data_IF_513466577614
#
_entry.id   IF_513466577614
#
_cell.length_a   1.000
_cell.length_b   1.000
_cell.length_c   1.000
_cell.angle_alpha   90.00
_cell.angle_beta   90.00
_cell.angle_gamma   90.00
#
_symmetry.space_group_name_H-M   'P 1'
#
loop_
_entity.id
_entity.type
_entity.pdbx_description
1 polymer ?
#
# COMPACT_ATOMS: atom_id res chain seq x y z
N UNK A 1 12.18 7.59 -1.27
CA UNK A 1 11.64 7.52 0.44
C UNK A 1 9.82 6.47 -0.07
N UNK A 2 9.24 7.35 -0.79
CA UNK A 2 7.59 6.83 -1.07
C UNK A 2 8.19 5.08 -1.71
N UNK A 3 8.99 4.82 -2.90
CA UNK A 3 9.10 3.62 -3.36
C UNK A 3 9.66 2.78 -2.47
N UNK A 4 10.62 2.80 -1.74
CA UNK A 4 10.89 1.84 0.07
C UNK A 4 9.94 1.59 0.56
N UNK A 5 8.76 2.60 0.97
CA UNK A 5 7.93 2.90 1.72
C UNK A 5 6.85 1.41 1.03
N UNK A 6 6.37 1.57 -0.36
CA UNK A 6 5.63 0.83 -1.05
C UNK A 6 5.78 -0.48 -0.79
N UNK A 7 7.21 -0.80 -1.14
CA UNK A 7 7.58 -2.08 -1.16
C UNK A 7 7.55 -2.55 0.22
N UNK A 8 7.86 -2.06 1.32
CA UNK A 8 7.65 -2.24 2.87
C UNK A 8 6.38 -2.35 3.09
N UNK A 9 5.63 -1.66 2.79
CA UNK A 9 3.53 -1.61 3.29
C UNK A 9 3.17 -2.67 2.17
N UNK A 10 3.43 -3.11 1.37
CA UNK A 10 3.51 -4.54 0.37
C UNK A 10 3.50 -5.62 1.46
N UNK A 11 4.78 -5.65 2.55
CA UNK A 11 4.92 -6.73 3.38
C UNK A 11 3.97 -6.90 4.38
N UNK A 12 2.72 -8.03 4.47
CA UNK A 12 1.62 -7.99 5.82
C UNK A 12 2.61 -8.52 7.29
N UNK A 13 4.02 -8.98 7.38
CA UNK A 13 4.64 -9.13 8.64
C UNK A 13 5.41 -7.73 8.79
N UNK A 14 6.04 -7.16 8.12
CA UNK A 14 6.07 -5.75 8.14
C UNK A 14 4.87 -4.93 8.88
N UNK A 15 3.66 -4.80 7.90
CA UNK A 15 2.60 -3.72 8.54
C UNK A 15 2.40 -4.49 10.27
N UNK A 16 2.16 -5.61 10.26
CA UNK A 16 1.44 -5.93 11.00
C UNK A 16 3.06 -5.68 12.86
N UNK A 17 4.08 -5.43 11.98
CA UNK A 17 4.86 -4.80 13.40
C UNK A 17 5.08 -3.55 13.50
N UNK A 18 4.70 -2.85 12.21
CA UNK A 18 5.23 -1.37 12.24
C UNK A 18 4.03 -0.25 12.71
N UNK A 19 2.59 -1.45 12.77
CA UNK A 19 1.36 -0.94 13.01
C UNK A 19 0.81 -1.13 14.77
N UNK A 20 2.11 -1.86 15.00
CA UNK A 20 2.12 -1.86 17.02
C UNK A 20 2.20 -0.82 17.65
N UNK A 21 1.28 -0.42 18.47
CA UNK A 21 1.75 0.88 19.29
C UNK A 21 2.40 0.67 19.67
N UNK A 22 2.48 -0.47 20.80
CA UNK A 22 3.03 -0.75 22.37
C UNK A 22 4.19 -2.24 22.04
N UNK A 23 4.76 -2.91 22.51
CA UNK A 23 5.12 -3.76 22.35
C UNK A 23 6.17 -4.32 24.25
N UNK A 24 5.34 -5.46 24.70
CA UNK A 24 5.86 -5.67 25.97
C UNK A 24 6.83 -7.14 25.92
N UNK A 25 8.10 -6.64 26.28
CA UNK A 25 9.47 -7.34 26.44
C UNK A 25 9.24 -8.13 27.33
N UNK A 26 9.60 -9.38 27.65
CA UNK A 26 8.85 -10.12 28.88
C UNK A 26 10.46 -9.75 29.87
N UNK A 27 10.28 -10.37 31.22
CA UNK A 27 10.92 -9.98 31.98
C UNK A 27 12.20 -11.19 31.64
N UNK A 28 13.73 -11.15 32.40
CA UNK A 28 14.73 -11.64 31.71
C UNK A 28 15.17 -11.98 30.57
N UNK A 29 14.74 -10.90 29.66
CA UNK A 29 15.13 -11.19 27.96
C UNK A 29 15.76 -10.06 27.55
N UNK A 30 15.80 -9.03 28.78
CA UNK A 30 16.93 -7.66 28.35
C UNK A 30 17.64 -7.59 30.23
N UNK A 31 18.75 -7.30 29.54
CA UNK A 31 19.40 -7.25 31.40
C UNK A 31 19.33 -5.74 31.59
N UNK A 32 19.25 -4.73 31.27
CA UNK A 32 19.07 -3.93 31.77
C UNK A 32 17.43 -3.41 32.53
N UNK A 33 16.37 -4.46 32.00
CA UNK A 33 15.33 -4.23 32.04
C UNK A 33 14.72 -5.68 32.66
N UNK A 34 15.86 -6.33 33.82
CA UNK A 34 15.43 -7.55 34.18
C UNK A 34 14.01 -7.99 34.81
N UNK A 35 13.14 -6.90 35.00
CA UNK A 35 11.65 -6.82 34.94
C UNK A 35 10.84 -6.91 34.15
N UNK A 36 11.09 -6.83 32.46
CA UNK A 36 10.65 -6.84 31.28
C UNK A 36 10.78 -5.17 31.05
N UNK A 37 10.31 -4.57 29.95
CA UNK A 37 9.87 -3.31 29.57
C UNK A 37 8.89 -3.16 28.21
N UNK A 38 8.18 -2.02 28.66
CA UNK A 38 7.09 -1.96 27.33
C UNK A 38 7.61 -0.70 26.46
N UNK A 39 8.03 -0.93 25.36
CA UNK A 39 8.10 0.04 24.50
C UNK A 39 6.92 0.83 23.29
N UNK A 40 6.76 1.95 23.09
CA UNK A 40 5.72 2.30 22.80
C UNK A 40 6.32 2.84 21.33
N UNK A 41 5.62 2.37 19.89
CA UNK A 41 5.60 3.42 18.73
C UNK A 41 6.17 4.77 18.66
N UNK A 42 6.64 5.54 18.33
CA UNK A 42 7.17 7.28 18.33
C UNK A 42 6.06 7.59 17.63
N UNK A 43 5.35 7.36 16.70
CA UNK A 43 4.44 7.11 15.45
C UNK A 43 3.43 8.02 16.29
N UNK A 44 2.89 9.06 16.02
CA UNK A 44 1.65 9.49 17.24
C UNK A 44 0.42 9.60 16.46
N UNK A 45 0.39 9.35 15.23
CA UNK A 45 -0.62 9.37 14.19
C UNK A 45 -1.00 7.72 14.26
N UNK A 46 0.02 6.63 15.12
CA UNK A 46 -1.19 5.47 15.16
C UNK A 46 -1.76 5.45 16.77
N UNK A 47 -1.82 6.31 17.51
CA UNK A 47 -2.60 6.09 18.59
C UNK A 47 -3.59 7.12 19.29
N UNK A 48 -4.54 6.04 18.98
CA UNK A 48 -6.31 6.58 19.36
C UNK A 48 -6.53 7.71 20.25
N UNK A 49 -5.60 7.43 20.99
CA UNK A 49 -5.33 8.81 22.20
C UNK A 49 -5.33 9.84 22.00
N UNK A 50 -4.55 10.15 21.25
CA UNK A 50 -2.89 11.01 20.81
C UNK A 50 -3.99 11.88 19.66
N UNK A 51 -3.43 13.13 20.37
CA UNK A 51 -4.55 14.50 19.66
C UNK A 51 -3.69 14.16 17.78
N UNK A 52 -2.73 14.00 17.44
CA UNK A 52 -2.59 13.33 16.36
C UNK A 52 -2.89 12.67 15.84
N UNK A 53 -3.70 11.74 16.37
CA UNK A 53 -4.10 10.55 15.90
C UNK A 53 -4.79 10.64 14.50
N UNK A 54 -4.94 9.73 13.25
CA UNK A 54 -5.26 9.87 12.00
C UNK A 54 -6.16 8.53 11.61
N UNK A 55 -7.04 8.44 11.56
CA UNK A 55 -7.82 7.30 11.13
C UNK A 55 -7.28 6.68 9.68
N UNK A 56 -7.35 5.08 9.54
CA UNK A 56 -6.88 4.51 8.41
C UNK A 56 -5.27 4.86 8.76
N UNK A 57 -4.28 5.24 9.43
CA UNK A 57 -2.80 4.91 9.69
C UNK A 57 -2.49 3.64 9.57
N UNK A 58 -1.80 2.87 9.00
CA UNK A 58 -1.45 1.61 9.16
C UNK A 58 0.37 1.42 9.46
N UNK A 59 0.75 2.42 9.63
CA UNK A 59 2.45 2.50 10.58
C UNK A 59 3.13 3.41 9.88
N UNK A 60 4.41 3.72 10.04
CA UNK A 60 4.99 4.87 9.31
C UNK A 60 6.54 5.04 10.50
N UNK A 61 7.23 5.87 10.04
CA UNK A 61 8.64 6.36 10.61
C UNK A 61 8.47 7.50 11.10
N UNK A 62 8.95 7.94 11.53
CA UNK A 62 9.24 9.61 12.22
C UNK A 62 11.33 9.63 12.19
N UNK A 63 11.36 10.66 12.29
CA UNK A 63 13.07 10.81 11.83
C UNK A 63 13.64 12.75 12.40
N UNK A 64 14.57 12.56 13.08
CA UNK A 64 15.15 14.15 13.28
C UNK A 64 16.30 13.76 13.08
N UNK A 65 17.34 14.84 12.46
CA UNK A 65 18.55 15.51 13.06
C UNK A 65 18.58 16.82 13.00
N UNK A 66 19.91 17.52 13.38
CA UNK A 66 19.87 18.80 12.78
C UNK A 66 19.91 19.38 11.74
N UNK A 67 20.33 18.63 11.08
CA UNK A 67 20.68 18.62 9.67
C UNK A 67 19.05 18.53 8.58
N UNK A 68 18.57 17.90 9.05
CA UNK A 68 17.28 17.34 7.95
C UNK A 68 15.74 17.38 8.43
N UNK A 69 15.88 18.23 9.89
CA UNK A 69 15.06 18.81 10.76
C UNK A 69 13.62 17.51 10.69
N UNK A 70 12.70 17.69 11.19
CA UNK A 70 11.87 16.73 11.26
C UNK A 70 11.54 15.66 10.02
N UNK A 71 11.17 14.91 10.18
CA UNK A 71 10.74 13.76 9.12
C UNK A 71 9.87 12.89 9.42
N UNK A 72 9.33 12.47 8.46
CA UNK A 72 8.07 11.53 8.66
C UNK A 72 7.51 11.04 7.13
N UNK A 73 7.79 9.74 7.45
CA UNK A 73 7.21 8.97 6.44
C UNK A 73 5.75 8.23 7.02
N UNK A 74 4.35 8.07 6.58
CA UNK A 74 3.45 7.64 7.01
C UNK A 74 2.54 6.74 5.82
N UNK A 75 1.90 5.76 5.92
CA UNK A 75 1.09 4.91 5.43
C UNK A 75 -0.15 5.07 6.19
N UNK A 76 -1.24 5.29 5.24
CA UNK A 76 -2.74 5.26 5.89
C UNK A 76 -3.52 4.57 4.63
N UNK A 77 -4.53 3.50 4.94
CA UNK A 77 -5.52 3.09 4.36
C UNK A 77 -7.48 3.09 4.89
N UNK A 78 -7.63 3.57 3.30
CA UNK A 78 -9.27 3.55 3.99
C UNK A 78 -9.84 3.26 2.31
N UNK A 79 -11.11 2.68 2.98
CA UNK A 79 -11.61 1.71 1.41
C UNK A 79 -10.91 1.37 0.03
N UNK A 80 -10.28 0.60 0.64
CA UNK A 80 -9.12 -0.09 -0.55
C UNK A 80 -7.87 1.05 -1.33
N UNK A 81 -8.40 2.52 -0.62
CA UNK A 81 -7.32 3.17 -1.17
C UNK A 81 -6.28 3.28 0.12
N UNK A 82 -4.74 3.09 -0.16
CA UNK A 82 -3.68 2.81 -0.01
C UNK A 82 -2.84 4.24 -0.48
N UNK A 83 -2.25 5.14 0.72
CA UNK A 83 -1.51 6.63 0.58
C UNK A 83 -0.38 6.61 1.38
N UNK A 84 0.82 6.75 0.88
CA UNK A 84 2.17 6.75 1.69
C UNK A 84 2.59 8.57 1.76
N UNK A 85 2.78 9.17 2.67
CA UNK A 85 2.90 10.97 2.61
C UNK A 85 4.09 10.72 3.31
N UNK A 86 5.21 11.02 2.70
CA UNK A 86 6.64 11.71 2.70
C UNK A 86 7.02 13.11 2.94
N UNK A 87 7.34 13.49 4.38
CA UNK A 87 7.56 14.80 5.03
C UNK A 87 9.16 14.93 5.44
N UNK A 88 10.04 15.48 4.32
CA UNK A 88 11.24 16.18 4.66
C UNK A 88 11.18 17.14 5.26
N UNK A 89 12.23 17.43 6.42
CA UNK A 89 12.33 19.22 6.90
C UNK A 89 11.48 20.00 7.01
N UNK A 90 10.74 19.09 7.90
CA UNK A 90 9.18 19.36 8.29
C UNK A 90 8.84 20.28 9.33
N UNK A 91 10.02 21.22 9.83
CA UNK A 91 9.90 21.96 11.02
C UNK A 91 8.96 22.12 12.01
N UNK A 92 8.58 20.79 12.88
CA UNK A 92 7.35 20.59 13.70
C UNK A 92 6.06 20.58 12.75
N UNK A 93 6.16 20.99 11.66
CA UNK A 93 4.67 21.19 11.08
C UNK A 93 4.39 19.13 10.57
N UNK A 94 5.57 18.88 10.47
CA UNK A 94 5.43 17.33 10.02
C UNK A 94 3.98 16.47 9.99
N UNK A 95 3.24 16.17 11.03
CA UNK A 95 2.77 15.48 11.21
C UNK A 95 1.02 16.39 10.92
N UNK A 96 1.17 18.03 10.51
CA UNK A 96 -0.03 18.31 9.98
C UNK A 96 0.34 18.21 8.71
N UNK A 97 1.28 18.33 7.88
CA UNK A 97 1.50 18.88 6.50
C UNK A 97 1.22 17.18 6.38
N UNK A 98 1.53 16.13 6.49
CA UNK A 98 0.88 14.48 6.58
C UNK A 98 -0.52 14.41 6.84
N UNK A 99 -0.91 15.20 7.37
CA UNK A 99 -2.37 15.11 7.60
C UNK A 99 -3.01 15.58 6.52
N UNK A 100 -2.65 16.87 5.91
CA UNK A 100 -2.72 17.87 4.69
C UNK A 100 -2.63 17.01 3.73
N UNK A 101 -2.01 15.93 3.44
CA UNK A 101 -1.56 15.34 2.59
C UNK A 101 -2.18 14.16 2.21
N UNK A 102 -2.82 13.62 3.30
CA UNK A 102 -3.48 12.44 3.48
C UNK A 102 -5.16 12.93 3.12
N UNK A 103 -5.91 14.09 3.87
CA UNK A 103 -6.96 14.75 3.68
C UNK A 103 -6.79 14.82 2.10
N UNK A 104 -6.15 15.63 1.35
CA UNK A 104 -5.82 16.15 -0.12
C UNK A 104 -6.24 14.34 -0.63
N UNK A 105 -5.30 13.29 -0.70
CA UNK A 105 -5.30 11.67 -1.52
C UNK A 105 -6.70 11.56 -1.03
N UNK A 106 -7.22 11.01 0.21
CA UNK A 106 -8.55 10.42 0.22
C UNK A 106 -10.15 11.06 -0.15
N UNK A 107 -9.52 12.56 -0.32
CA UNK A 107 -10.65 13.18 -0.90
C UNK A 107 -10.68 13.35 -2.55
N UNK A 108 -9.79 13.20 -2.85
CA UNK A 108 -9.21 12.95 -4.70
C UNK A 108 -9.40 11.82 -5.34
N UNK A 109 -9.08 11.52 -4.41
CA UNK A 109 -8.74 9.98 -5.25
C UNK A 109 -9.78 8.60 -4.16
N UNK A 110 -9.96 7.38 -5.64
CA UNK A 110 -10.61 6.46 -4.75
C UNK A 110 -9.63 5.32 -5.70
N UNK A 111 -9.87 4.05 -5.19
CA UNK A 111 -9.93 2.73 -5.00
C UNK A 111 -10.68 2.21 -5.99
N UNK A 112 -10.84 1.87 -7.49
CA UNK A 112 -11.68 0.93 -7.64
C UNK A 112 -11.15 -0.40 -8.33
N UNK A 113 -11.98 -1.63 -7.86
CA UNK A 113 -11.67 -3.45 -7.98
C UNK A 113 -12.33 -3.16 -9.66
N UNK A 114 -10.68 -3.80 -10.24
CA UNK A 114 -10.83 -4.04 -11.23
C UNK A 114 -11.37 -5.60 -12.01
N UNK A 115 -11.49 -6.10 -10.79
CA UNK A 115 -12.45 -7.81 -10.77
C UNK A 115 -13.78 -7.26 -11.26
N UNK A 116 -14.17 -8.10 -12.69
CA UNK A 116 -15.38 -8.07 -12.74
C UNK A 116 -15.68 -6.76 -13.63
N UNK A 117 -15.20 -6.06 -14.07
CA UNK A 117 -15.13 -4.51 -14.26
C UNK A 117 -14.60 -4.35 -15.73
N UNK A 118 -13.52 -4.75 -16.17
CA UNK A 118 -12.58 -5.33 -17.08
C UNK A 118 -12.92 -6.40 -18.21
N UNK A 119 -13.12 -5.95 -19.38
CA UNK A 119 -13.73 -7.16 -20.61
C UNK A 119 -12.42 -7.76 -21.16
N UNK A 120 -11.32 -6.78 -21.16
CA UNK A 120 -10.35 -7.35 -21.66
C UNK A 120 -9.37 -8.60 -21.30
N UNK A 121 -9.89 -9.51 -19.98
CA UNK A 121 -9.54 -10.54 -19.27
C UNK A 121 -10.35 -11.53 -20.49
N UNK A 122 -11.47 -11.14 -20.72
CA UNK A 122 -11.97 -12.51 -21.08
C UNK A 122 -11.69 -12.40 -23.00
N UNK A 123 -10.95 -11.62 -23.30
CA UNK A 123 -9.83 -11.98 -24.61
C UNK A 123 -8.80 -12.77 -24.56
N UNK A 124 -7.99 -12.81 -23.27
CA UNK A 124 -7.13 -13.51 -23.01
C UNK A 124 -7.59 -14.79 -23.09
N UNK A 125 -8.93 -15.28 -22.35
CA UNK A 125 -9.35 -16.41 -22.29
C UNK A 125 -9.57 -17.08 -23.83
N UNK A 126 -10.02 -16.25 -25.11
CA UNK A 126 -10.61 -16.33 -25.96
C UNK A 126 -9.08 -16.71 -26.78
N UNK A 127 -7.56 -16.16 -26.69
CA UNK A 127 -6.77 -15.79 -27.71
C UNK A 127 -5.87 -16.64 -27.16
N UNK A 128 -5.60 -17.34 -26.02
CA UNK A 128 -4.66 -17.95 -25.37
C UNK A 128 -4.30 -19.15 -26.39
N UNK A 129 -3.52 -18.76 -26.95
CA UNK A 129 -2.37 -20.20 -27.56
C UNK A 129 -1.19 -19.74 -27.37
N UNK A 130 -0.44 -20.83 -27.02
CA UNK A 130 0.73 -21.05 -26.99
C UNK A 130 1.59 -22.08 -27.62
N UNK A 131 2.76 -21.40 -28.50
CA UNK A 131 3.04 -22.50 -29.72
C UNK A 131 2.08 -22.73 -31.32
N UNK A 132 1.26 -22.08 -30.96
CA UNK A 132 -0.03 -22.29 -32.14
C UNK A 132 -0.95 -23.40 -31.64
N UNK A 133 -0.80 -23.66 -30.11
CA UNK A 133 -1.88 -24.61 -29.82
C UNK A 133 -2.83 -24.09 -29.23
N UNK A 134 -4.69 -23.88 -29.67
CA UNK A 134 -5.38 -22.97 -28.76
C UNK A 134 -5.60 -24.08 -27.47
N UNK A 135 -5.43 -23.63 -26.60
CA UNK A 135 -5.55 -24.30 -25.16
C UNK A 135 -7.35 -23.81 -24.89
N UNK A 136 -8.20 -24.74 -25.11
CA UNK A 136 -9.69 -24.99 -25.13
C UNK A 136 -9.61 -25.69 -23.79
N UNK A 137 -10.68 -25.09 -23.20
CA UNK A 137 -11.81 -25.51 -22.43
C UNK A 137 -11.81 -25.95 -20.82
N UNK A 138 -10.43 -26.01 -20.49
CA UNK A 138 -10.32 -26.32 -18.99
C UNK A 138 -9.53 -25.30 -18.26
N UNK A 139 -8.86 -24.17 -18.36
CA UNK A 139 -8.04 -23.32 -17.70
C UNK A 139 -8.94 -21.69 -17.62
N UNK A 140 -8.74 -21.69 -16.71
CA UNK A 140 -9.79 -20.98 -15.41
C UNK A 140 -8.95 -19.56 -15.44
N UNK A 141 -8.95 -18.44 -16.32
CA UNK A 141 -8.15 -17.39 -16.74
C UNK A 141 -8.45 -16.42 -15.41
N UNK A 142 -8.70 -15.74 -14.32
CA UNK A 142 -8.96 -15.18 -13.45
C UNK A 142 -8.39 -13.64 -13.26
N UNK A 143 -8.29 -12.72 -13.12
CA UNK A 143 -7.49 -11.00 -12.63
C UNK A 143 -7.08 -11.26 -11.46
N UNK A 144 -6.04 -11.30 -11.06
CA UNK A 144 -5.73 -11.24 -9.50
C UNK A 144 -6.68 -10.31 -8.56
N UNK A 145 -7.57 -11.30 -7.34
CA UNK A 145 -8.24 -10.43 -6.56
C UNK A 145 -8.25 -9.36 -5.88
N UNK A 146 -7.27 -8.63 -5.69
CA UNK A 146 -6.76 -7.78 -5.18
C UNK A 146 -6.66 -6.40 -6.30
N UNK A 147 -6.62 -6.47 -7.38
CA UNK A 147 -5.98 -5.95 -8.65
C UNK A 147 -7.42 -4.55 -8.24
N UNK A 148 -6.73 -3.49 -8.29
CA UNK A 148 -7.43 -2.50 -8.16
C UNK A 148 -6.56 -0.96 -9.47
N UNK A 149 -7.50 -0.17 -9.54
CA UNK A 149 -6.38 1.13 -10.48
C UNK A 149 -6.94 2.69 -8.77
N UNK A 150 -5.82 3.31 -9.01
CA UNK A 150 -6.29 4.68 -8.20
C UNK A 150 -7.35 5.40 -9.65
N UNK A 151 -8.23 6.17 -8.96
CA UNK A 151 -8.98 7.04 -9.78
C UNK A 151 -9.28 8.20 -9.42
N UNK A 152 -9.51 9.45 -10.41
CA UNK A 152 -9.98 10.77 -9.67
C UNK A 152 -11.07 10.51 -8.60
N UNK A 153 -11.69 10.86 -7.42
CA UNK A 153 -12.91 10.76 -7.20
C UNK A 153 -14.53 10.79 -8.13
N UNK A 154 -14.04 11.75 -9.04
CA UNK A 154 -15.14 12.00 -10.11
C UNK A 154 -15.18 11.45 -11.41
N UNK A 155 -13.68 10.63 -10.99
CA UNK A 155 -13.52 9.89 -12.21
C UNK A 155 -14.24 8.28 -12.77
N UNK A 156 -14.73 7.93 -13.59
CA UNK A 156 -15.25 6.45 -13.85
C UNK A 156 -14.22 5.61 -14.05
N UNK A 157 -14.72 4.13 -13.69
CA UNK A 157 -13.85 2.99 -14.60
C UNK A 157 -13.72 2.95 -16.16
N UNK A 158 -14.57 3.57 -16.37
CA UNK A 158 -15.42 3.71 -18.07
C UNK A 158 -13.97 4.51 -18.52
N UNK A 159 -13.56 5.71 -17.94
CA UNK A 159 -12.87 6.83 -18.23
C UNK A 159 -11.21 6.02 -18.47
N UNK A 160 -10.99 5.16 -18.16
CA UNK A 160 -9.78 4.25 -18.27
C UNK A 160 -9.47 3.09 -19.40
N UNK A 161 -8.81 3.51 -20.65
CA UNK A 161 -7.78 2.72 -21.22
C UNK A 161 -7.31 1.24 -20.43
N UNK A 162 -7.51 0.88 -21.12
CA UNK A 162 -6.76 -0.82 -20.68
C UNK A 162 -5.87 -1.85 -22.44
N UNK A 163 -4.91 -1.99 -21.79
CA UNK A 163 -4.16 -2.78 -22.80
C UNK A 163 -3.60 -4.29 -22.58
N UNK A 164 -3.27 -4.92 -22.99
CA UNK A 164 -3.12 -6.47 -22.88
C UNK A 164 -1.88 -6.30 -23.31
N UNK A 165 -0.69 -7.28 -22.47
CA UNK A 165 0.59 -7.79 -22.60
C UNK A 165 1.73 -8.82 -21.93
N UNK A 166 1.69 -9.68 -23.11
CA UNK A 166 1.91 -11.00 -22.34
C UNK A 166 3.45 -10.66 -21.70
N UNK A 167 4.25 -9.40 -22.32
CA UNK A 167 5.63 -8.92 -21.59
C UNK A 167 5.17 -8.80 -19.98
N UNK A 168 5.79 -10.07 -18.94
CA UNK A 168 5.25 -10.18 -18.10
C UNK A 168 6.74 -9.04 -16.89
N UNK A 169 6.69 -8.90 -15.60
CA UNK A 169 7.83 -7.87 -14.90
C UNK A 169 8.54 -9.32 -14.41
N UNK A 170 9.94 -9.34 -14.42
CA UNK A 170 10.63 -9.61 -13.52
C UNK A 170 10.01 -10.53 -11.76
N UNK A 171 8.97 -9.57 -10.87
CA UNK A 171 8.14 -9.96 -10.31
C UNK A 171 6.81 -10.54 -10.25
N UNK A 172 6.27 -10.99 -11.30
CA UNK A 172 5.12 -11.19 -11.87
C UNK A 172 4.83 -12.79 -11.20
N UNK A 173 3.80 -13.40 -10.66
CA UNK A 173 3.37 -14.20 -9.99
C UNK A 173 3.89 -15.37 -11.26
N UNK A 174 4.52 -16.66 -10.86
CA UNK A 174 5.01 -18.25 -11.51
C UNK A 174 3.52 -18.42 -12.36
N UNK A 175 2.09 -17.96 -11.69
CA UNK A 175 0.61 -18.17 -12.41
C UNK A 175 0.45 -17.35 -13.19
N UNK A 176 1.13 -16.05 -13.27
CA UNK A 176 0.60 -14.95 -14.12
C UNK A 176 1.08 -15.38 -16.12
N UNK A 177 0.18 -15.22 -16.97
CA UNK A 177 0.05 -15.03 -18.43
C UNK A 177 0.38 -14.31 -19.14
N UNK A 178 -0.14 -13.08 -18.48
CA UNK A 178 -0.09 -11.71 -19.50
C UNK A 178 -0.72 -10.24 -18.03
N UNK A 179 -0.17 -9.99 -18.44
CA UNK A 179 -0.35 -7.96 -17.49
C UNK A 179 -1.69 -7.39 -18.73
N UNK A 180 -2.34 -6.70 -17.44
CA UNK A 180 -3.36 -5.67 -18.13
C UNK A 180 -2.79 -3.98 -18.03
N UNK A 181 -2.91 -3.67 -18.92
CA UNK A 181 -2.16 -1.85 -18.40
C UNK A 181 -3.24 -1.26 -18.18
N UNK A 182 -3.58 -0.21 -17.41
CA UNK A 182 -4.59 0.76 -17.54
C UNK A 182 -3.95 2.05 -17.30
N UNK A 183 -3.96 2.70 -17.93
CA UNK A 183 -3.56 4.23 -18.48
C UNK A 183 -4.82 5.42 -18.50
#
# INVERSE_FOLDING_TARGET
MALISQAAFSNPTFVEIDSTTYYDVPAGKLKQYPDGWRYYAHHRMLKKNDSLYYDGVIGGKTGYTSLAGNTLVTCAERDGLKLIAVVLNGHQTHYSDTKALFDFGFRNFKSVSVAGQDSVYQDIENDLAIGGIHLGGSIRLSVEKNSAVTLPSEGDFSDVSSSLSYTLEEAAPSSAVARINYT
#
